data_IF_355840355743
#
_entry.id   IF_355840355743
#
_cell.length_a   1.000
_cell.length_b   1.000
_cell.length_c   1.000
_cell.angle_alpha   90.00
_cell.angle_beta   90.00
_cell.angle_gamma   90.00
#
_symmetry.space_group_name_H-M   'P 1'
#
loop_
_entity.id
_entity.type
_entity.pdbx_description
1 polymer ?
#
# COMPACT_ATOMS: atom_id res chain seq x y z
N UNK A 1 -16.14 8.25 29.18
CA UNK A 1 -15.55 6.50 28.46
C UNK A 1 -16.23 5.55 27.65
N UNK A 2 -16.23 5.12 26.56
CA UNK A 2 -16.64 4.60 25.42
C UNK A 2 -15.48 3.34 25.27
N UNK A 3 -16.24 1.56 26.07
CA UNK A 3 -15.76 0.93 25.81
C UNK A 3 -15.70 0.54 24.32
N UNK A 4 -14.85 0.35 23.44
CA UNK A 4 -15.14 0.01 21.98
C UNK A 4 -15.18 -1.63 22.08
N UNK A 5 -16.12 -2.18 21.43
CA UNK A 5 -16.37 -3.62 21.49
C UNK A 5 -15.10 -4.00 20.27
N UNK A 6 -14.52 -4.76 20.82
CA UNK A 6 -13.42 -5.64 19.69
C UNK A 6 -13.98 -6.85 19.61
N UNK A 7 -14.64 -6.52 17.89
CA UNK A 7 -15.30 -7.78 17.56
C UNK A 7 -14.40 -9.07 17.24
N UNK A 8 -14.03 -10.24 17.84
CA UNK A 8 -13.85 -11.58 17.63
C UNK A 8 -14.62 -11.69 16.37
N UNK A 9 -14.25 -11.68 15.26
CA UNK A 9 -14.21 -12.64 14.17
C UNK A 9 -13.99 -13.69 14.04
N UNK A 10 -14.73 -14.71 13.88
CA UNK A 10 -14.81 -16.57 14.33
C UNK A 10 -13.38 -16.54 13.64
N UNK A 11 -12.42 -17.33 14.21
CA UNK A 11 -11.14 -18.15 13.78
C UNK A 11 -11.52 -19.23 13.71
N UNK A 12 -12.39 -20.05 12.75
CA UNK A 12 -12.69 -21.24 12.42
C UNK A 12 -12.10 -22.02 10.94
N UNK A 13 -11.22 -21.13 10.52
CA UNK A 13 -10.66 -21.56 9.28
C UNK A 13 -9.17 -21.35 9.79
N UNK A 14 -8.79 -22.35 9.32
CA UNK A 14 -6.96 -22.16 9.23
C UNK A 14 -6.24 -21.41 8.49
N UNK A 15 -6.61 -20.24 8.20
CA UNK A 15 -5.93 -19.23 7.56
C UNK A 15 -4.61 -19.24 7.74
N UNK A 16 -3.96 -18.66 7.17
CA UNK A 16 -2.17 -18.33 6.91
C UNK A 16 -2.13 -17.13 8.66
N UNK A 17 -3.63 -16.24 8.51
CA UNK A 17 -3.23 -15.16 9.74
C UNK A 17 -2.75 -14.39 10.06
N UNK A 18 -1.32 -14.35 8.50
CA UNK A 18 -0.79 -12.89 8.61
C UNK A 18 -1.74 -11.71 8.03
N UNK A 19 -1.33 -10.78 8.88
CA UNK A 19 -1.41 -9.28 8.75
C UNK A 19 -0.38 -8.69 7.63
N UNK A 20 -0.94 -7.84 6.70
CA UNK A 20 -0.27 -7.04 5.71
C UNK A 20 -1.20 -5.53 5.66
N UNK A 21 -0.84 -4.42 5.03
CA UNK A 21 -1.52 -3.65 4.40
C UNK A 21 -1.23 -3.17 2.93
N UNK A 22 -2.71 -3.17 2.52
CA UNK A 22 -2.94 -2.76 1.38
C UNK A 22 -3.27 -0.99 1.32
N UNK A 23 -1.96 -0.63 0.34
CA UNK A 23 -2.15 1.09 0.37
C UNK A 23 -2.00 0.90 -1.20
N UNK A 24 -3.60 1.69 -1.46
CA UNK A 24 -3.95 1.85 -2.49
C UNK A 24 -3.78 3.34 -2.74
N UNK A 25 -3.03 3.39 -3.92
CA UNK A 25 -2.41 5.14 -4.24
C UNK A 25 -2.69 5.47 -5.67
N UNK A 26 -3.29 6.70 -5.51
CA UNK A 26 -4.21 7.15 -6.78
C UNK A 26 -3.89 8.51 -7.20
N UNK A 27 -3.42 8.74 -8.77
CA UNK A 27 -3.11 10.36 -9.22
C UNK A 27 -3.61 11.39 -8.47
N UNK A 28 -3.23 12.35 -8.10
CA UNK A 28 -3.99 13.70 -7.66
C UNK A 28 -3.82 14.60 -9.23
N UNK A 29 -4.75 15.61 -8.44
CA UNK A 29 -4.87 16.82 -9.89
C UNK A 29 -3.99 17.42 -9.76
N UNK A 30 -2.33 17.21 -9.15
CA UNK A 30 -1.39 17.83 -8.80
C UNK A 30 -0.06 17.66 -10.24
N UNK A 31 -0.09 18.87 -11.28
CA UNK A 31 0.93 18.37 -12.20
C UNK A 31 2.12 18.40 -11.95
N UNK A 32 2.98 17.78 -13.13
CA UNK A 32 4.65 17.99 -12.05
C UNK A 32 4.70 16.21 -12.96
N UNK A 33 6.34 16.22 -13.34
CA UNK A 33 6.97 15.55 -14.29
C UNK A 33 7.14 13.92 -13.54
N UNK A 34 6.43 12.92 -14.01
CA UNK A 34 6.07 11.39 -13.21
C UNK A 34 7.22 10.84 -13.95
N UNK A 35 7.62 11.25 -14.83
CA UNK A 35 9.04 9.92 -14.90
C UNK A 35 10.18 9.92 -14.25
N UNK A 36 10.68 11.38 -14.02
CA UNK A 36 11.66 11.45 -12.86
C UNK A 36 11.21 10.62 -11.72
N UNK A 37 9.98 10.79 -10.97
CA UNK A 37 9.36 10.22 -10.22
C UNK A 37 9.11 8.84 -9.88
N UNK A 38 8.58 8.36 -10.83
CA UNK A 38 8.76 6.83 -10.84
C UNK A 38 9.83 6.31 -11.04
N UNK A 39 11.07 6.07 -11.50
CA UNK A 39 12.39 5.82 -11.40
C UNK A 39 13.09 5.89 -9.72
N UNK A 40 12.42 7.08 -8.80
CA UNK A 40 12.54 6.79 -7.46
C UNK A 40 11.74 5.93 -6.89
N UNK A 41 10.33 5.86 -7.07
CA UNK A 41 9.55 5.17 -6.55
C UNK A 41 10.10 3.66 -7.01
N UNK A 42 10.53 3.52 -7.81
CA UNK A 42 10.51 2.48 -8.40
C UNK A 42 12.59 1.73 -7.44
N UNK A 43 13.39 2.37 -7.60
CA UNK A 43 14.00 2.19 -6.35
C UNK A 43 13.75 2.22 -5.17
N UNK A 44 12.86 3.02 -4.80
CA UNK A 44 12.14 2.69 -3.50
C UNK A 44 11.76 1.54 -3.05
N UNK A 45 10.68 0.79 -4.04
CA UNK A 45 10.53 -0.44 -4.09
C UNK A 45 11.37 -1.22 -4.03
N UNK A 46 12.40 -1.55 -4.37
CA UNK A 46 13.43 -2.23 -4.70
C UNK A 46 13.73 -2.49 -3.27
N UNK A 47 14.36 -1.21 -2.52
CA UNK A 47 14.93 -1.16 -1.35
C UNK A 47 13.39 -1.65 -0.12
N UNK A 48 12.57 -1.67 -0.24
CA UNK A 48 11.38 -2.35 0.39
C UNK A 48 11.31 -3.83 0.18
N UNK A 49 11.66 -4.73 -1.39
CA UNK A 49 11.50 -5.72 -1.45
C UNK A 49 13.65 -6.29 -0.17
N UNK A 50 13.93 -5.26 -0.88
CA UNK A 50 15.78 -6.16 -0.18
C UNK A 50 15.33 -6.43 1.33
N UNK A 51 14.65 -5.03 2.17
CA UNK A 51 14.75 -4.91 3.31
C UNK A 51 13.11 -6.21 3.94
N UNK A 52 12.46 -6.95 2.73
CA UNK A 52 11.60 -7.84 3.21
C UNK A 52 10.42 -7.20 3.23
N UNK A 53 10.04 -5.94 3.36
CA UNK A 53 9.03 -5.29 3.82
C UNK A 53 7.33 -4.83 2.51
N UNK A 54 8.36 -5.26 1.51
CA UNK A 54 7.35 -5.00 0.28
C UNK A 54 6.85 -7.03 -0.03
N UNK A 55 5.73 -6.92 -0.26
CA UNK A 55 4.75 -8.05 -0.36
C UNK A 55 4.38 -8.43 -1.98
N UNK A 56 3.72 -7.26 -2.20
CA UNK A 56 3.60 -7.24 -4.00
C UNK A 56 3.77 -5.41 -4.18
N UNK A 57 3.69 -5.16 -5.04
CA UNK A 57 3.62 -4.12 -5.76
C UNK A 57 2.68 -3.50 -7.80
N UNK A 58 1.77 -3.45 -7.90
CA UNK A 58 1.65 -3.06 -9.50
C UNK A 58 0.53 -2.18 -9.78
N UNK A 59 0.12 -1.69 -10.76
CA UNK A 59 -1.06 -0.69 -10.79
C UNK A 59 -1.96 -2.02 -11.24
N UNK A 60 -2.89 -1.37 -10.77
CA UNK A 60 -4.33 -2.31 -11.06
C UNK A 60 -4.59 -2.03 -12.68
N UNK A 61 -5.48 -2.90 -13.63
CA UNK A 61 -6.06 -3.10 -14.93
C UNK A 61 -7.01 -2.76 -14.64
N UNK A 62 -7.85 -2.30 -15.80
CA UNK A 62 -9.03 -2.33 -16.00
C UNK A 62 -9.32 -3.40 -16.43
N UNK A 63 -10.63 -3.56 -17.18
CA UNK A 63 -11.03 -4.92 -17.30
C UNK A 63 -10.67 -4.87 -19.03
N UNK A 64 -10.38 -4.12 -19.89
CA UNK A 64 -10.18 -3.69 -21.07
C UNK A 64 -8.20 -3.97 -21.33
N UNK A 65 -7.72 -3.73 -20.28
CA UNK A 65 -6.39 -4.05 -19.74
C UNK A 65 -5.30 -3.06 -19.55
N UNK A 66 -5.90 -1.84 -19.94
CA UNK A 66 -5.43 -0.24 -19.22
C UNK A 66 -5.18 -0.39 -18.09
N UNK A 67 -4.05 0.80 -17.85
CA UNK A 67 -3.97 1.35 -16.48
C UNK A 67 -5.31 2.16 -15.73
N UNK A 68 -6.10 1.30 -14.65
CA UNK A 68 -6.99 1.81 -14.18
C UNK A 68 -6.69 3.78 -13.28
N UNK A 69 -5.22 3.87 -13.31
CA UNK A 69 -4.52 4.95 -12.38
C UNK A 69 -4.22 4.57 -11.06
N UNK A 70 -4.61 3.43 -10.31
CA UNK A 70 -4.15 2.73 -8.62
C UNK A 70 -3.57 2.24 -8.54
N UNK A 71 -2.30 2.55 -8.05
CA UNK A 71 -1.06 1.22 -7.55
C UNK A 71 -2.05 0.49 -6.49
N UNK A 72 -1.74 -0.64 -6.20
CA UNK A 72 -2.08 -1.24 -5.31
C UNK A 72 -0.52 -1.42 -4.57
N UNK A 73 -0.26 -1.60 -3.23
CA UNK A 73 1.18 -1.99 -2.98
C UNK A 73 0.69 -2.54 -1.57
N UNK A 74 1.30 -3.68 -1.46
CA UNK A 74 0.98 -4.54 -0.26
C UNK A 74 2.41 -4.74 0.21
N UNK A 75 2.28 -3.96 1.95
CA UNK A 75 3.77 -3.77 3.00
C UNK A 75 3.65 -4.78 4.28
N UNK A 76 4.04 -5.71 4.27
CA UNK A 76 4.38 -6.15 6.13
C UNK A 76 5.15 -5.12 6.67
N UNK A 77 4.01 -4.61 8.21
CA UNK A 77 4.64 -3.98 8.88
C UNK A 77 3.81 -4.57 10.13
N UNK A 78 4.50 -3.84 11.58
CA UNK A 78 4.05 -4.55 12.58
C UNK A 78 2.53 -3.38 12.91
N UNK A 79 2.47 -2.48 12.30
CA UNK A 79 1.21 -1.90 12.89
C UNK A 79 0.78 -0.60 11.39
N UNK A 80 -0.48 -0.19 11.69
CA UNK A 80 -1.29 0.52 10.45
C UNK A 80 -0.23 2.35 10.56
N UNK A 81 0.70 2.39 11.98
CA UNK A 81 1.29 3.59 11.82
C UNK A 81 2.85 3.64 11.06
N UNK A 82 3.36 2.02 11.06
CA UNK A 82 4.12 1.76 10.37
C UNK A 82 4.24 1.82 8.74
N UNK A 83 3.36 1.17 8.35
CA UNK A 83 2.68 1.11 7.04
C UNK A 83 2.70 2.30 6.58
N UNK A 84 1.91 3.19 7.36
CA UNK A 84 2.17 4.68 6.91
C UNK A 84 3.01 5.55 6.90
N UNK A 85 4.39 5.19 7.70
CA UNK A 85 5.48 5.48 7.50
C UNK A 85 6.20 5.27 6.04
N UNK A 86 5.60 3.77 5.76
CA UNK A 86 6.16 3.32 4.41
C UNK A 86 5.76 4.00 3.11
N UNK A 87 4.24 4.32 3.72
CA UNK A 87 3.69 5.18 2.45
C UNK A 87 3.87 6.53 2.49
N UNK A 88 4.35 7.19 3.68
CA UNK A 88 4.95 8.98 3.21
C UNK A 88 6.32 8.65 2.92
N UNK A 89 7.36 7.57 2.67
CA UNK A 89 8.70 7.55 2.21
C UNK A 89 8.85 7.38 0.48
N UNK A 90 7.53 7.23 -0.06
CA UNK A 90 7.19 6.61 -1.33
C UNK A 90 7.44 8.70 -2.06
N UNK A 91 8.29 8.36 -2.99
CA UNK A 91 8.25 9.70 -3.87
C UNK A 91 7.10 10.03 -4.59
N UNK A 92 6.41 9.27 -5.06
CA UNK A 92 4.84 9.77 -5.18
C UNK A 92 4.15 10.39 -4.32
N UNK A 93 4.41 9.70 -3.40
CA UNK A 93 3.18 10.17 -1.98
C UNK A 93 4.24 11.68 -1.49
N UNK A 94 5.17 11.90 -1.54
CA UNK A 94 5.95 13.14 -0.66
C UNK A 94 5.99 13.88 -2.15
N UNK A 95 5.88 13.76 -3.04
CA UNK A 95 5.38 14.72 -4.15
C UNK A 95 4.11 15.28 -4.09
N UNK A 96 3.31 14.43 -3.79
CA UNK A 96 1.77 15.11 -3.67
C UNK A 96 1.68 14.56 -4.85
N UNK A 97 2.12 13.83 -6.24
CA UNK A 97 1.18 13.32 -7.36
C UNK A 97 0.22 12.32 -6.95
N UNK A 98 0.54 11.64 -5.89
CA UNK A 98 -0.22 10.31 -5.58
C UNK A 98 -0.60 10.73 -4.62
N UNK A 99 -2.02 10.36 -3.94
CA UNK A 99 -2.18 9.93 -2.66
C UNK A 99 -3.14 8.66 -2.31
N UNK A 100 -2.85 8.36 -0.90
CA UNK A 100 -3.35 6.89 -0.62
C UNK A 100 -3.93 6.40 0.50
N UNK A 101 -4.36 5.72 0.69
CA UNK A 101 -5.17 5.13 1.57
C UNK A 101 -4.65 3.83 1.79
N UNK A 102 -4.87 3.39 2.76
CA UNK A 102 -3.99 2.15 4.00
C UNK A 102 -5.21 1.30 4.67
N UNK A 103 -5.36 0.03 3.96
CA UNK A 103 -6.29 -1.10 4.47
C UNK A 103 -5.68 -2.25 5.18
N UNK A 104 -6.03 -2.37 6.33
CA UNK A 104 -5.45 -3.30 7.11
C UNK A 104 -5.78 -5.05 6.02
N UNK A 105 -4.86 -5.90 6.23
CA UNK A 105 -5.40 -7.06 5.20
C UNK A 105 -4.99 -8.61 5.70
N UNK A 106 -6.07 -9.16 6.07
CA UNK A 106 -5.81 -10.14 6.98
C UNK A 106 -5.50 -11.58 5.85
N UNK A 107 -4.63 -12.03 5.29
CA UNK A 107 -4.48 -12.64 4.56
C UNK A 107 -4.63 -14.18 5.10
N UNK A 108 -5.63 -15.07 4.47
CA UNK A 108 -5.91 -16.30 4.39
C UNK A 108 -5.12 -17.56 3.66
#
# INVERSE_FOLDING_TARGET
MVTSKQSHLNDSHAALGLLHYAIMSEFTNKTGDRSVVLEEHLAYQVKLEEEGKLFAAGPLLREDGEMAGIGLIIVKAGSLDEAREIANQDPFHQSGLRAYKIWPWKIN
#
